data_IF_993873113408
#
_entry.id   IF_993873113408
#
_cell.length_a   1.000
_cell.length_b   1.000
_cell.length_c   1.000
_cell.angle_alpha   90.00
_cell.angle_beta   90.00
_cell.angle_gamma   90.00
#
_symmetry.space_group_name_H-M   'P 1'
#
loop_
_entity.id
_entity.type
_entity.pdbx_description
1 polymer ?
#
# COMPACT_ATOMS: atom_id res chain seq x y z
N UNK A 1 9.35 8.94 -33.34
CA UNK A 1 8.58 9.86 -32.48
C UNK A 1 7.58 8.78 -31.53
N UNK A 2 6.47 7.91 -32.34
CA UNK A 2 5.57 7.22 -31.87
C UNK A 2 6.27 6.86 -30.86
N UNK A 3 7.35 5.96 -30.87
CA UNK A 3 8.37 5.15 -29.42
C UNK A 3 8.35 6.09 -28.46
N UNK A 4 8.91 7.07 -28.65
CA UNK A 4 9.07 8.01 -27.78
C UNK A 4 8.03 8.54 -26.91
N UNK A 5 6.79 9.10 -27.63
CA UNK A 5 5.66 9.48 -27.09
C UNK A 5 5.16 8.54 -26.33
N UNK A 6 5.27 6.79 -26.43
CA UNK A 6 4.97 6.08 -25.78
C UNK A 6 6.00 5.69 -24.05
N UNK A 7 7.03 6.15 -24.41
CA UNK A 7 7.84 6.04 -23.48
C UNK A 7 7.61 7.42 -22.38
N UNK A 8 7.09 8.63 -22.94
CA UNK A 8 7.11 9.93 -21.79
C UNK A 8 5.91 9.71 -21.20
N UNK A 9 4.67 8.72 -21.84
CA UNK A 9 3.60 8.55 -21.22
C UNK A 9 3.74 7.20 -20.01
N UNK A 10 4.87 6.27 -20.19
CA UNK A 10 4.71 5.55 -18.99
C UNK A 10 5.96 6.18 -18.30
N UNK A 11 6.81 6.94 -18.17
CA UNK A 11 7.28 7.84 -17.53
C UNK A 11 6.12 8.83 -16.54
N UNK A 12 5.38 9.13 -17.09
CA UNK A 12 4.76 10.21 -16.32
C UNK A 12 3.46 9.10 -15.76
N UNK A 13 3.03 8.21 -16.26
CA UNK A 13 2.28 6.88 -15.51
C UNK A 13 2.81 6.61 -14.08
N UNK A 14 3.95 5.99 -14.77
CA UNK A 14 4.92 5.67 -13.85
C UNK A 14 4.93 6.64 -12.15
N UNK A 15 5.24 7.87 -12.45
CA UNK A 15 5.19 9.12 -11.40
C UNK A 15 3.95 9.34 -10.70
N UNK A 16 2.78 9.32 -11.64
CA UNK A 16 1.61 9.68 -10.85
C UNK A 16 1.72 8.60 -10.56
N UNK A 17 1.48 7.08 -10.75
CA UNK A 17 1.50 5.80 -9.37
C UNK A 17 2.20 5.96 -8.60
N UNK A 18 3.03 6.20 -8.75
CA UNK A 18 3.55 6.67 -6.82
C UNK A 18 3.07 7.76 -6.29
N UNK A 19 2.22 8.67 -6.69
CA UNK A 19 1.50 9.24 -6.01
C UNK A 19 0.39 8.98 -5.52
N UNK A 20 -0.33 8.05 -6.36
CA UNK A 20 -1.28 7.33 -6.10
C UNK A 20 -1.13 6.39 -5.05
N UNK A 21 0.07 6.17 -5.16
CA UNK A 21 0.36 4.74 -3.62
C UNK A 21 0.18 5.41 -2.66
N UNK A 22 0.47 7.00 -2.72
CA UNK A 22 1.05 7.35 -1.22
C UNK A 22 -0.08 7.45 -0.56
N UNK A 23 -0.79 8.40 -1.77
CA UNK A 23 -2.41 8.41 -1.00
C UNK A 23 -3.44 7.32 -0.84
N UNK A 24 -2.76 5.96 -1.27
CA UNK A 24 -3.69 4.41 -1.20
C UNK A 24 -3.29 4.45 0.31
N UNK A 25 -2.31 4.41 0.22
CA UNK A 25 -1.19 4.29 2.14
C UNK A 25 -2.06 4.37 2.71
N UNK A 26 -1.90 5.98 2.36
CA UNK A 26 -2.94 7.02 3.82
C UNK A 26 -4.33 6.47 4.06
N UNK A 27 -5.41 6.49 3.20
CA UNK A 27 -6.74 5.91 2.98
C UNK A 27 -6.57 4.76 3.46
N UNK A 28 -5.74 3.88 3.21
CA UNK A 28 -6.13 2.55 3.97
C UNK A 28 -5.63 2.12 5.32
N UNK A 29 -4.49 3.26 5.30
CA UNK A 29 -4.16 3.52 6.76
C UNK A 29 -5.70 3.94 7.91
N UNK A 30 -5.97 5.01 7.13
CA UNK A 30 -7.10 5.95 8.04
C UNK A 30 -8.29 4.61 8.09
N UNK A 31 -8.56 3.97 6.84
CA UNK A 31 -9.66 2.70 6.81
C UNK A 31 -8.88 1.63 8.08
N UNK A 32 -8.16 1.23 8.44
CA UNK A 32 -7.76 0.39 9.26
C UNK A 32 -7.37 0.32 10.38
N UNK A 33 -7.48 1.82 11.12
CA UNK A 33 -7.18 2.71 12.44
C UNK A 33 -9.34 2.95 12.86
N UNK A 34 -10.16 3.28 11.90
CA UNK A 34 -11.19 3.09 12.34
C UNK A 34 -11.73 2.01 12.67
N UNK A 35 -11.35 0.59 11.65
CA UNK A 35 -12.15 -1.04 11.97
C UNK A 35 -11.07 -1.20 13.31
N UNK A 36 -10.45 -0.88 13.26
CA UNK A 36 -9.02 -1.24 14.65
C UNK A 36 -10.12 -0.82 15.67
N UNK A 37 -10.41 0.65 15.70
CA UNK A 37 -11.17 1.08 17.14
C UNK A 37 -12.64 0.88 17.30
N UNK A 38 -13.30 0.76 16.05
CA UNK A 38 -14.50 -0.29 16.00
C UNK A 38 -14.77 -1.82 16.65
N UNK A 39 -13.49 -2.72 17.17
CA UNK A 39 -13.68 -3.86 17.44
C UNK A 39 -11.93 -3.88 18.62
N UNK A 40 -11.75 -3.55 19.33
CA UNK A 40 -10.07 -3.75 20.01
C UNK A 40 -9.71 -4.56 20.84
N UNK A 41 -11.22 -5.39 21.30
CA UNK A 41 -11.09 -6.58 21.90
C UNK A 41 -11.73 -8.00 21.83
N UNK A 42 -12.75 -7.59 20.24
CA UNK A 42 -13.23 -8.77 19.70
C UNK A 42 -12.78 -9.66 19.21
N UNK A 43 -11.57 -9.59 18.39
CA UNK A 43 -10.71 -10.32 17.54
C UNK A 43 -9.30 -10.93 18.59
N UNK A 44 -9.61 -12.31 17.96
CA UNK A 44 -8.28 -13.48 18.67
C UNK A 44 -6.80 -13.03 18.09
N UNK A 45 -7.05 -11.93 17.22
CA UNK A 45 -5.31 -11.61 16.36
C UNK A 45 -4.86 -10.50 16.96
N UNK A 46 -5.80 -9.56 18.07
CA UNK A 46 -5.45 -8.30 18.00
C UNK A 46 -6.39 -7.46 17.53
N UNK A 47 -7.22 -6.11 17.97
CA UNK A 47 -7.66 -5.25 17.06
C UNK A 47 -6.95 -4.58 15.93
N UNK A 48 -5.20 -4.50 15.70
CA UNK A 48 -4.70 -3.81 14.75
C UNK A 48 -4.45 -4.93 13.48
N UNK A 49 -4.22 -6.30 13.68
CA UNK A 49 -4.08 -7.46 12.73
C UNK A 49 -5.86 -6.73 12.22
N UNK A 50 -6.66 -7.42 12.92
CA UNK A 50 -7.83 -7.32 11.98
C UNK A 50 -8.35 -6.22 11.57
N UNK A 51 -7.78 -5.08 11.72
CA UNK A 51 -8.30 -4.06 11.37
C UNK A 51 -7.37 -3.89 9.84
N UNK A 52 -6.43 -4.11 10.09
CA UNK A 52 -5.35 -4.10 8.79
C UNK A 52 -5.85 -5.33 7.51
N UNK A 53 -5.86 -5.86 8.25
CA UNK A 53 -6.83 -7.30 7.43
C UNK A 53 -8.16 -6.78 6.62
N UNK A 54 -8.81 -6.24 7.42
CA UNK A 54 -10.39 -5.60 6.86
C UNK A 54 -10.12 -4.72 6.10
N UNK A 55 -8.69 -3.66 6.38
CA UNK A 55 -9.22 -2.80 5.36
C UNK A 55 -8.57 -3.09 4.15
N UNK A 56 -7.38 -3.86 4.31
CA UNK A 56 -6.78 -4.81 2.69
C UNK A 56 -7.54 -5.11 2.17
N UNK A 57 -8.57 -6.01 2.64
CA UNK A 57 -9.98 -6.97 2.27
C UNK A 57 -10.86 -5.94 1.58
N UNK A 58 -11.23 -4.50 2.48
CA UNK A 58 -12.05 -3.81 1.46
C UNK A 58 -11.48 -3.12 0.18
N UNK A 59 -10.69 -2.77 0.17
CA UNK A 59 -9.28 -2.41 -0.46
C UNK A 59 -9.38 -3.21 -1.79
N UNK A 60 -8.85 -4.51 -1.68
CA UNK A 60 -9.32 -5.27 -2.81
C UNK A 60 -10.19 -5.61 -3.53
N UNK A 61 -11.13 -5.42 -2.77
CA UNK A 61 -12.32 -5.73 -2.91
C UNK A 61 -12.83 -5.18 -4.21
N UNK A 62 -12.80 -3.41 -3.84
CA UNK A 62 -13.37 -2.08 -4.30
C UNK A 62 -12.31 -2.24 -5.74
N UNK A 63 -11.00 -2.84 -5.64
CA UNK A 63 -10.24 -2.73 -6.95
C UNK A 63 -10.98 -3.97 -7.70
N UNK A 64 -11.45 -5.16 -7.11
CA UNK A 64 -12.12 -6.32 -8.42
C UNK A 64 -12.99 -5.40 -8.87
N UNK A 65 -14.02 -4.99 -8.05
CA UNK A 65 -14.90 -3.96 -8.85
C UNK A 65 -15.12 -3.26 -9.78
N UNK A 66 -13.57 -2.45 -9.62
CA UNK A 66 -13.39 -1.07 -10.77
C UNK A 66 -12.71 -2.18 -11.83
N UNK A 67 -12.38 -3.40 -11.18
CA UNK A 67 -11.43 -4.16 -12.45
C UNK A 67 -12.46 -4.70 -13.25
N UNK A 68 -13.38 -5.44 -13.21
CA UNK A 68 -14.89 -5.78 -13.51
C UNK A 68 -15.62 -5.23 -14.12
N UNK A 69 -15.83 -3.79 -13.80
CA UNK A 69 -16.20 -3.07 -14.60
C UNK A 69 -15.21 -2.22 -15.56
N UNK A 70 -14.19 -1.97 -15.42
CA UNK A 70 -12.60 -1.94 -16.80
C UNK A 70 -13.30 -3.04 -17.68
N UNK A 71 -12.64 -4.15 -17.60
CA UNK A 71 -12.83 -5.09 -18.17
C UNK A 71 -13.78 -5.55 -18.86
N UNK A 72 -15.08 -5.89 -18.09
CA UNK A 72 -16.37 -6.06 -18.95
C UNK A 72 -16.84 -4.66 -19.52
N UNK A 73 -16.44 -3.80 -19.42
CA UNK A 73 -16.36 -2.33 -21.11
C UNK A 73 -15.57 -2.60 -22.15
N UNK A 74 -14.41 -3.24 -21.80
CA UNK A 74 -13.57 -3.75 -22.75
C UNK A 74 -14.07 -4.73 -23.56
N UNK A 75 -14.50 -5.88 -22.79
CA UNK A 75 -14.65 -6.90 -23.28
C UNK A 75 -16.00 -6.70 -24.25
N UNK A 76 -16.74 -6.02 -23.74
CA UNK A 76 -18.52 -5.53 -24.30
C UNK A 76 -18.05 -4.88 -25.58
N UNK A 77 -16.77 -4.24 -25.94
CA UNK A 77 -15.98 -3.60 -27.52
C UNK A 77 -15.27 -4.72 -28.22
N UNK A 78 -14.73 -5.91 -27.55
CA UNK A 78 -13.77 -7.21 -28.17
C UNK A 78 -14.25 -8.62 -27.86
N UNK A 79 -14.84 -8.80 -28.96
CA UNK A 79 -15.83 -10.23 -28.66
C UNK A 79 -15.24 -11.34 -28.72
N UNK A 80 -13.83 -11.13 -29.24
CA UNK A 80 -12.62 -12.41 -28.71
C UNK A 80 -11.55 -11.68 -28.80
N UNK A 81 -10.33 -12.25 -27.21
CA UNK A 81 -9.08 -11.94 -27.46
C UNK A 81 -8.25 -12.67 -28.20
N UNK A 82 -7.74 -12.40 -29.21
CA UNK A 82 -7.33 -13.43 -30.44
C UNK A 82 -5.77 -13.60 -29.66
N UNK A 83 -5.69 -15.31 -29.15
CA UNK A 83 -4.16 -15.49 -28.89
C UNK A 83 -3.87 -15.51 -27.04
N UNK A 84 -5.01 -15.55 -26.56
CA UNK A 84 -4.90 -15.41 -25.03
C UNK A 84 -4.64 -16.78 -24.66
N UNK A 85 -3.19 -16.60 -24.13
CA UNK A 85 -2.91 -18.10 -23.26
C UNK A 85 -2.92 -18.28 -21.87
N UNK A 86 -4.01 -20.08 -21.55
CA UNK A 86 -4.19 -20.24 -20.22
C UNK A 86 -2.66 -19.80 -19.24
N UNK A 87 -2.53 -19.79 -18.14
CA UNK A 87 -1.37 -19.40 -17.28
C UNK A 87 -1.35 -20.91 -17.22
N UNK A 88 0.23 -21.19 -17.37
CA UNK A 88 0.78 -22.66 -17.32
C UNK A 88 1.60 -22.70 -16.06
N UNK A 89 1.34 -22.34 -15.48
CA UNK A 89 2.40 -22.06 -13.80
C UNK A 89 1.38 -21.59 -12.74
N UNK A 90 1.53 -22.36 -11.72
CA UNK A 90 0.74 -21.84 -10.27
C UNK A 90 1.49 -20.28 -10.11
N UNK A 91 2.43 -19.91 -10.46
CA UNK A 91 3.20 -19.03 -10.03
C UNK A 91 3.08 -17.67 -10.78
N UNK A 92 2.17 -17.77 -11.77
CA UNK A 92 1.43 -17.11 -13.00
C UNK A 92 -0.08 -16.17 -12.02
N UNK A 93 0.39 -17.25 -11.21
CA UNK A 93 -1.68 -16.29 -10.04
C UNK A 93 -0.81 -15.93 -9.32
N UNK A 94 0.55 -15.69 -8.84
CA UNK A 94 0.50 -15.73 -7.12
C UNK A 94 0.86 -14.58 -6.88
N UNK A 95 0.87 -13.34 -7.85
CA UNK A 95 0.61 -11.91 -8.07
C UNK A 95 -0.12 -11.34 -6.97
N UNK A 96 -1.10 -11.78 -6.83
CA UNK A 96 -2.86 -11.43 -5.66
C UNK A 96 -2.19 -12.06 -4.37
N UNK A 97 -1.42 -12.59 -4.21
CA UNK A 97 -0.83 -13.83 -2.55
C UNK A 97 0.15 -12.44 -2.18
N UNK A 98 1.57 -11.92 -3.20
CA UNK A 98 2.13 -11.30 -3.09
C UNK A 98 1.92 -9.77 -2.75
N UNK A 99 0.65 -9.02 -3.17
CA UNK A 99 0.19 -8.05 -3.44
C UNK A 99 -0.79 -7.96 -1.96
N UNK A 100 -1.47 -8.31 -1.26
CA UNK A 100 -2.02 -9.03 -0.45
C UNK A 100 -0.82 -8.78 1.05
N UNK A 101 -0.25 -9.62 0.79
CA UNK A 101 1.08 -9.45 1.76
C UNK A 101 1.64 -8.19 2.16
N UNK A 102 1.90 -7.81 0.90
CA UNK A 102 2.67 -6.23 0.74
C UNK A 102 1.61 -4.94 1.48
N UNK A 103 0.33 -5.01 1.29
CA UNK A 103 -0.29 -4.19 1.74
C UNK A 103 -0.94 -4.50 3.19
N UNK A 104 -0.92 -5.88 4.02
CA UNK A 104 -0.70 -6.08 4.98
C UNK A 104 0.69 -5.41 5.76
N UNK A 105 1.46 -6.05 5.55
CA UNK A 105 2.83 -5.67 6.24
C UNK A 105 3.18 -3.93 6.12
N UNK A 106 2.60 -3.26 4.78
CA UNK A 106 2.82 -1.58 5.09
C UNK A 106 1.75 -1.63 6.09
N UNK A 107 0.16 -1.76 6.29
CA UNK A 107 -0.67 -1.51 7.32
C UNK A 107 -0.35 -1.26 8.85
N UNK A 108 0.35 -2.44 8.70
CA UNK A 108 0.79 -2.80 10.05
C UNK A 108 2.06 -1.91 10.63
N UNK A 109 3.10 -1.61 9.88
CA UNK A 109 4.24 -0.41 10.22
C UNK A 109 4.16 0.64 10.17
N UNK A 110 3.22 1.25 9.26
CA UNK A 110 3.05 2.49 8.70
C UNK A 110 2.79 3.46 9.91
N UNK A 111 1.97 2.97 11.00
CA UNK A 111 1.60 3.71 12.36
C UNK A 111 3.10 3.83 13.20
N UNK A 112 3.93 2.35 12.97
CA UNK A 112 5.14 2.23 13.99
C UNK A 112 6.43 3.26 13.06
N UNK A 113 6.76 3.47 12.38
CA UNK A 113 7.47 4.44 11.77
C UNK A 113 7.43 5.62 10.70
N UNK A 114 5.87 5.73 10.47
CA UNK A 114 5.59 6.96 10.10
C UNK A 114 5.74 6.39 8.30
N UNK A 115 4.89 7.44 7.86
CA UNK A 115 4.43 7.16 6.47
C UNK A 115 6.45 7.64 5.33
N UNK A 116 6.51 8.57 5.72
CA UNK A 116 8.01 8.70 4.97
C UNK A 116 8.88 7.90 5.22
N UNK A 117 9.23 7.21 5.93
CA UNK A 117 10.26 6.25 6.80
C UNK A 117 9.97 4.76 6.13
N UNK A 118 8.98 4.49 5.99
CA UNK A 118 8.32 3.30 5.65
C UNK A 118 8.26 3.06 4.45
N UNK A 119 8.14 4.70 3.51
CA UNK A 119 8.04 4.67 1.73
C UNK A 119 9.22 4.77 1.67
N UNK A 120 10.48 5.09 2.21
CA UNK A 120 11.76 4.47 1.65
C UNK A 120 12.11 3.76 1.74
N UNK A 121 12.15 2.77 2.87
CA UNK A 121 12.60 1.55 3.17
C UNK A 121 12.13 0.57 1.83
N UNK A 122 10.18 0.72 1.84
CA UNK A 122 9.55 0.06 1.01
C UNK A 122 10.49 0.27 -0.58
N UNK A 123 10.64 1.49 -1.16
CA UNK A 123 11.24 2.09 -2.39
C UNK A 123 12.56 1.51 -2.17
N UNK A 124 13.66 1.48 -1.18
CA UNK A 124 15.11 0.68 -1.16
C UNK A 124 15.02 -0.68 -1.46
N UNK A 125 13.85 -1.52 -1.06
CA UNK A 125 13.33 -3.35 -1.22
C UNK A 125 12.94 -3.46 -2.42
N UNK A 126 11.88 -2.54 -3.01
CA UNK A 126 11.61 -2.44 -4.37
C UNK A 126 12.77 -2.17 -5.25
N UNK A 127 13.31 -1.06 -5.28
CA UNK A 127 14.56 -0.86 -6.28
C UNK A 127 15.78 -1.87 -6.65
N UNK A 128 16.29 -2.37 -5.09
CA UNK A 128 17.14 -3.21 -4.98
C UNK A 128 16.61 -4.91 -6.38
N UNK A 129 15.53 -5.32 -5.37
CA UNK A 129 15.15 -6.05 -6.27
C UNK A 129 14.47 -5.98 -7.67
N UNK A 130 14.14 -4.86 -8.14
CA UNK A 130 13.77 -4.45 -9.79
C UNK A 130 15.30 -4.86 -10.38
N UNK A 131 16.74 -4.06 -9.75
CA UNK A 131 17.65 -4.76 -10.69
C UNK A 131 18.12 -5.85 -10.60
N UNK A 132 17.58 -6.47 -9.74
CA UNK A 132 18.10 -8.54 -9.87
C UNK A 132 16.76 -8.41 -10.99
N UNK A 133 16.06 -8.42 -11.12
CA UNK A 133 14.51 -8.72 -12.29
C UNK A 133 15.36 -8.56 -13.36
N UNK A 134 15.64 -7.31 -13.72
CA UNK A 134 16.59 -6.97 -14.56
C UNK A 134 17.32 -7.03 -15.28
N UNK A 135 18.34 -7.35 -14.25
CA UNK A 135 19.92 -8.46 -14.64
C UNK A 135 19.94 -9.77 -14.93
N UNK A 136 18.66 -10.06 -14.35
CA UNK A 136 18.74 -11.49 -14.86
C UNK A 136 17.55 -12.86 -15.55
N UNK A 137 16.94 -11.21 -16.32
CA UNK A 137 15.75 -11.20 -16.76
C UNK A 137 14.84 -12.11 -16.79
N UNK A 138 14.41 -12.27 -15.18
CA UNK A 138 13.85 -13.29 -14.45
C UNK A 138 11.92 -12.93 -14.99
N UNK A 139 11.27 -14.35 -15.24
CA UNK A 139 10.10 -14.58 -15.75
C UNK A 139 9.81 -14.09 -16.60
N UNK A 140 10.77 -14.44 -18.14
CA UNK A 140 10.86 -13.66 -19.58
C UNK A 140 10.90 -12.12 -19.67
N UNK A 141 11.28 -11.39 -18.53
CA UNK A 141 12.00 -9.84 -19.26
C UNK A 141 12.92 -10.11 -19.61
N UNK A 142 12.85 -8.62 -21.02
CA UNK A 142 14.58 -9.26 -21.19
C UNK A 142 15.05 -8.72 -19.85
N UNK A 143 16.21 -9.05 -20.24
CA UNK A 143 17.60 -9.16 -19.19
C UNK A 143 18.16 -7.57 -19.41
N UNK A 144 18.31 -7.06 -18.60
CA UNK A 144 18.79 -5.18 -19.21
C UNK A 144 20.36 -5.38 -18.47
N UNK A 145 21.30 -5.08 -18.63
CA UNK A 145 22.08 -5.43 -17.51
C UNK A 145 22.87 -4.29 -16.86
N UNK A 146 23.04 -4.42 -15.56
CA UNK A 146 23.76 -3.81 -14.65
C UNK A 146 24.73 -2.68 -15.09
N UNK A 147 23.89 -1.40 -15.44
CA UNK A 147 25.08 -0.30 -15.66
C UNK A 147 25.90 0.29 -14.32
N UNK A 148 26.81 1.52 -14.79
CA UNK A 148 27.28 1.81 -13.81
C UNK A 148 26.18 2.84 -13.09
N UNK A 149 25.76 4.09 -13.98
CA UNK A 149 24.18 4.54 -13.39
C UNK A 149 23.29 3.96 -13.05
N UNK A 150 23.13 2.47 -13.07
CA UNK A 150 22.14 2.03 -12.25
C UNK A 150 22.25 1.83 -10.48
N UNK A 151 23.94 0.84 -10.72
CA UNK A 151 24.13 0.98 -9.92
C UNK A 151 24.54 2.30 -8.48
N UNK A 152 24.96 3.20 -9.31
CA UNK A 152 25.39 4.55 -8.27
C UNK A 152 23.63 4.89 -7.99
N UNK A 153 23.19 4.86 -8.99
CA UNK A 153 21.60 5.22 -8.25
C UNK A 153 20.97 4.52 -7.01
N UNK A 154 21.28 2.96 -7.13
CA UNK A 154 20.78 2.42 -5.89
C UNK A 154 21.63 2.61 -4.87
N UNK A 155 23.06 2.53 -5.09
CA UNK A 155 23.73 3.22 -3.74
C UNK A 155 22.89 4.47 -3.04
N UNK A 156 22.77 5.38 -3.92
CA UNK A 156 22.00 6.63 -3.51
C UNK A 156 21.23 6.29 -2.52
N UNK A 157 20.09 5.77 -3.14
CA UNK A 157 18.93 5.26 -2.67
C UNK A 157 19.04 4.61 -1.18
N UNK A 158 19.89 3.51 -0.97
CA UNK A 158 20.47 2.86 -0.14
C UNK A 158 21.04 4.37 1.13
N UNK A 159 22.00 4.94 0.82
CA UNK A 159 22.14 5.87 1.40
C UNK A 159 21.26 6.92 2.04
N UNK A 160 20.25 7.11 1.27
CA UNK A 160 18.99 8.41 1.48
C UNK A 160 18.25 7.55 2.48
N UNK A 161 18.00 5.84 2.31
CA UNK A 161 17.27 5.62 2.96
C UNK A 161 17.73 5.11 4.76
N UNK A 162 19.11 4.76 4.47
CA UNK A 162 19.80 5.05 6.09
C UNK A 162 20.13 6.33 6.93
N UNK A 163 19.95 7.66 6.02
CA UNK A 163 19.88 8.71 6.30
C UNK A 163 18.53 9.29 6.91
N UNK A 164 17.48 8.42 6.19
CA UNK A 164 16.23 9.32 6.64
C UNK A 164 15.73 8.14 7.97
N UNK A 165 16.37 7.05 7.99
CA UNK A 165 16.29 6.13 9.57
C UNK A 165 17.09 6.71 10.43
N UNK A 166 18.47 7.46 10.46
CA UNK A 166 19.48 7.68 11.22
C UNK A 166 18.68 8.85 12.52
N UNK A 167 17.95 9.51 12.00
CA UNK A 167 17.14 10.21 13.33
C UNK A 167 15.95 9.38 14.17
N UNK A 168 15.06 8.50 13.47
CA UNK A 168 14.53 7.72 14.23
C UNK A 168 15.44 6.97 15.12
N UNK A 169 16.35 6.62 14.78
CA UNK A 169 17.24 5.67 15.34
C UNK A 169 18.06 6.16 16.38
N UNK A 170 18.87 7.02 15.84
CA UNK A 170 19.69 8.32 17.15
C UNK A 170 18.74 8.52 18.36
N UNK A 171 17.55 8.95 18.07
CA UNK A 171 16.93 9.06 19.26
C UNK A 171 16.25 8.24 20.08
N UNK A 172 16.24 6.62 20.07
CA UNK A 172 15.65 5.58 20.15
C UNK A 172 16.86 4.68 21.05
N UNK A 173 18.32 5.34 20.36
CA UNK A 173 19.33 4.72 20.86
C UNK A 173 19.99 5.77 21.85
N UNK A 174 19.42 6.85 21.48
CA UNK A 174 20.06 8.15 23.23
C UNK A 174 18.86 8.06 24.00
N UNK A 175 17.78 7.19 24.24
CA UNK A 175 17.07 6.92 25.17
C UNK A 175 17.37 5.97 26.06
N UNK A 176 17.97 5.82 27.16
CA UNK A 176 18.42 4.82 28.17
C UNK A 176 17.76 3.40 28.51
N UNK A 177 17.12 3.53 27.39
CA UNK A 177 16.31 2.06 27.49
C UNK A 177 16.99 1.01 26.39
N UNK A 178 17.46 -0.27 27.36
CA UNK A 178 18.78 -1.02 26.68
C UNK A 178 18.75 -1.69 25.51
N UNK A 179 19.59 -1.89 24.99
CA UNK A 179 19.56 -2.54 23.37
C UNK A 179 18.60 -3.39 22.68
N UNK A 180 17.47 -3.68 23.63
CA UNK A 180 16.67 -4.50 22.86
C UNK A 180 15.36 -3.41 21.99
N UNK A 181 15.37 -1.98 22.48
CA UNK A 181 14.68 -0.81 22.23
C UNK A 181 15.24 -0.60 20.33
N UNK A 182 16.61 -0.82 20.17
CA UNK A 182 17.56 -0.81 18.90
C UNK A 182 17.11 -1.58 18.24
N UNK A 183 17.22 -3.08 18.36
CA UNK A 183 16.81 -4.43 17.68
C UNK A 183 15.58 -4.23 17.38
N UNK A 184 14.50 -3.67 17.87
CA UNK A 184 13.05 -3.95 17.85
C UNK A 184 12.93 -2.82 16.47
N UNK A 185 13.31 -1.86 16.77
CA UNK A 185 13.39 -0.92 15.47
C UNK A 185 14.18 -1.24 14.62
N UNK A 186 15.06 -1.92 14.28
CA UNK A 186 15.67 -2.26 13.27
C UNK A 186 15.05 -3.73 12.59
N UNK A 187 14.20 -4.40 13.53
CA UNK A 187 13.58 -5.48 13.24
C UNK A 187 11.89 -5.19 12.70
N UNK A 188 11.73 -3.91 12.82
CA UNK A 188 10.62 -3.24 12.49
C UNK A 188 10.49 -2.63 11.14
N UNK A 189 11.79 -2.10 10.87
CA UNK A 189 12.53 -1.13 9.74
C UNK A 189 12.57 -2.58 8.57
N UNK A 190 13.09 -3.77 8.87
CA UNK A 190 13.11 -4.58 7.66
C UNK A 190 12.00 -5.26 6.78
N UNK A 191 10.71 -5.00 8.10
CA UNK A 191 9.46 -5.23 7.12
C UNK A 191 8.83 -4.20 6.16
N UNK A 192 9.21 -3.10 6.54
CA UNK A 192 8.41 -2.30 4.53
C UNK A 192 9.52 -2.47 3.84
N UNK A 193 10.92 -2.57 4.04
CA UNK A 193 12.25 -3.20 2.92
C UNK A 193 11.48 -4.44 2.46
N UNK A 194 11.22 -5.48 2.75
CA UNK A 194 10.81 -6.82 2.55
C UNK A 194 9.26 -6.54 1.68
N UNK A 195 8.33 -5.81 1.87
CA UNK A 195 7.31 -5.55 1.78
C UNK A 195 7.98 -4.78 0.44
N UNK A 196 8.82 -3.57 0.06
CA UNK A 196 9.37 -3.52 -1.44
C UNK A 196 9.85 -4.45 -1.99
N UNK A 197 10.22 -5.20 -1.59
CA UNK A 197 10.73 -6.71 -2.44
C UNK A 197 10.04 -7.08 -3.23
N UNK A 198 8.74 -7.67 -2.06
CA UNK A 198 7.81 -8.46 -2.39
C UNK A 198 6.62 -7.71 -3.52
N UNK A 199 6.81 -6.49 -3.31
CA UNK A 199 6.19 -5.28 -4.44
C UNK A 199 6.84 -5.38 -5.99
N UNK A 200 7.63 -5.47 -6.23
CA UNK A 200 9.00 -5.80 -7.07
C UNK A 200 8.34 -7.09 -7.75
N UNK A 201 8.64 -8.40 -7.05
CA UNK A 201 8.13 -9.05 -7.36
C UNK A 201 6.58 -9.52 -7.98
N UNK A 202 5.75 -9.06 -7.34
CA UNK A 202 4.33 -9.12 -7.80
C UNK A 202 4.26 -8.44 -8.99
N UNK A 203 5.11 -7.19 -9.32
CA UNK A 203 5.10 -6.54 -10.75
C UNK A 203 5.38 -7.63 -11.84
N UNK A 204 6.74 -8.02 -11.72
CA UNK A 204 7.29 -9.29 -12.28
C UNK A 204 6.48 -10.35 -12.78
N UNK A 205 5.54 -10.75 -11.96
CA UNK A 205 4.37 -11.95 -11.99
C UNK A 205 3.55 -11.57 -12.45
N UNK A 206 2.71 -10.46 -12.12
CA UNK A 206 1.52 -9.45 -12.83
C UNK A 206 2.27 -9.39 -14.46
N UNK A 207 3.20 -8.68 -14.49
CA UNK A 207 3.92 -8.44 -15.73
C UNK A 207 3.90 -9.47 -17.11
N UNK A 208 4.09 -10.59 -16.25
CA UNK A 208 4.82 -12.16 -17.35
C UNK A 208 3.00 -12.28 -17.62
N UNK A 209 2.13 -12.66 -16.79
CA UNK A 209 0.66 -13.11 -16.54
C UNK A 209 0.07 -11.60 -17.70
N UNK A 210 0.52 -10.74 -17.38
CA UNK A 210 -0.42 -9.60 -18.51
C UNK A 210 0.17 -9.98 -19.85
N UNK A 211 1.43 -10.11 -20.18
CA UNK A 211 1.97 -10.61 -21.88
C UNK A 211 1.50 -12.00 -22.09
N UNK A 212 0.85 -12.96 -21.28
CA UNK A 212 0.56 -14.22 -21.87
C UNK A 212 -1.13 -13.82 -21.92
N UNK A 213 -1.59 -13.41 -21.38
CA UNK A 213 -2.90 -13.16 -21.58
C UNK A 213 -3.28 -12.04 -22.85
N UNK A 214 -2.23 -11.33 -23.05
CA UNK A 214 -2.45 -10.04 -24.41
C UNK A 214 -3.79 -9.00 -23.92
N UNK A 215 -3.24 -9.04 -21.89
CA UNK A 215 -4.65 -8.00 -21.51
C UNK A 215 -4.19 -8.14 -19.91
N UNK A 216 -3.41 -6.61 -20.20
CA UNK A 216 -2.62 -6.27 -18.22
C UNK A 216 -4.05 -6.13 -17.97
N UNK A 217 -5.20 -5.66 -17.88
CA UNK A 217 -5.84 -5.12 -16.97
C UNK A 217 -7.22 -6.46 -16.75
N UNK A 218 -6.85 -7.71 -17.08
CA UNK A 218 -7.44 -8.94 -16.47
C UNK A 218 -6.42 -9.74 -16.09
N UNK A 219 -5.02 -9.20 -16.10
CA UNK A 219 -3.79 -9.84 -15.46
C UNK A 219 -4.22 -8.98 -14.16
N UNK A 220 -3.68 -8.21 -14.07
CA UNK A 220 -4.51 -6.77 -12.70
C UNK A 220 -5.64 -7.61 -11.94
N UNK A 221 -6.78 -7.99 -12.61
CA UNK A 221 -8.04 -8.44 -11.99
C UNK A 221 -7.96 -9.94 -11.43
N UNK A 222 -7.23 -10.41 -11.90
CA UNK A 222 -6.53 -12.04 -11.62
C UNK A 222 -5.99 -11.75 -10.13
N UNK A 223 -5.03 -10.77 -10.43
CA UNK A 223 -3.86 -10.34 -8.84
C UNK A 223 -4.69 -10.05 -8.00
N UNK A 224 -5.83 -8.87 -8.01
CA UNK A 224 -6.91 -8.74 -6.97
C UNK A 224 -7.22 -9.53 -6.58
N UNK A 225 -8.34 -10.63 -7.32
CA UNK A 225 -9.71 -11.85 -7.13
C UNK A 225 -8.29 -12.72 -6.20
N UNK A 226 -7.07 -13.14 -6.31
CA UNK A 226 -6.54 -13.99 -5.29
C UNK A 226 -6.14 -13.15 -4.56
N UNK A 227 -5.98 -11.95 -4.39
CA UNK A 227 -5.59 -11.67 -3.02
C UNK A 227 -6.57 -11.33 -2.01
N UNK A 228 -7.91 -11.02 -2.49
CA UNK A 228 -8.97 -10.97 -1.98
C UNK A 228 -9.29 -12.52 -1.58
N UNK A 229 -9.05 -13.40 -1.87
CA UNK A 229 -9.39 -14.56 -1.47
C UNK A 229 -8.24 -15.07 -0.14
N UNK A 230 -6.64 -14.78 -0.65
CA UNK A 230 -6.25 -14.97 0.73
C UNK A 230 -6.39 -13.83 1.59
N UNK A 231 -6.66 -12.67 1.74
CA UNK A 231 -7.27 -11.68 3.02
C UNK A 231 -8.34 -12.42 3.12
N UNK A 232 -9.22 -12.38 2.56
CA UNK A 232 -10.15 -13.42 3.13
C UNK A 232 -10.45 -14.70 3.77
N UNK A 233 -9.58 -15.47 3.46
CA UNK A 233 -9.25 -16.97 4.00
C UNK A 233 -8.36 -16.20 5.39
N UNK A 234 -7.39 -15.39 5.43
CA UNK A 234 -6.40 -14.93 6.56
C UNK A 234 -7.01 -14.08 7.44
N UNK A 235 -8.17 -13.33 7.30
CA UNK A 235 -8.80 -12.69 8.10
C UNK A 235 -9.78 -13.85 8.92
N UNK A 236 -10.58 -14.22 8.37
CA UNK A 236 -11.17 -15.48 8.97
C UNK A 236 -10.17 -16.55 9.60
N UNK A 237 -9.05 -17.08 9.22
CA UNK A 237 -8.37 -18.07 9.96
C UNK A 237 -7.66 -17.45 11.04
N UNK A 238 -7.22 -16.11 11.17
CA UNK A 238 -6.78 -15.63 12.12
C UNK A 238 -7.29 -14.93 13.30
N UNK A 239 -8.08 -14.58 12.39
CA UNK A 239 -8.67 -13.46 13.07
C UNK A 239 -10.56 -13.43 13.56
N UNK A 240 -10.88 -14.86 13.24
CA UNK A 240 -12.08 -15.69 13.17
C UNK A 240 -13.39 -14.36 12.09
N UNK A 241 -12.61 -14.07 11.53
CA UNK A 241 -13.61 -12.97 9.97
C UNK A 241 -14.53 -11.59 11.09
N UNK A 242 -14.57 -10.53 9.96
CA UNK A 242 -15.29 -9.55 10.50
C UNK A 242 -16.92 -9.99 11.02
N UNK A 243 -16.13 -9.09 12.21
CA UNK A 243 -17.75 -8.48 13.79
C UNK A 243 -18.84 -7.88 13.25
N UNK A 244 -19.63 -8.14 13.83
CA UNK A 244 -20.72 -6.84 13.64
C UNK A 244 -20.39 -5.37 13.82
N UNK A 245 -19.50 -5.38 15.02
CA UNK A 245 -19.24 -3.62 14.96
C UNK A 245 -18.22 -3.35 13.47
N UNK A 246 -17.74 -3.74 12.74
CA UNK A 246 -16.87 -3.78 11.77
C UNK A 246 -17.76 -3.86 11.00
N UNK A 247 -18.75 -4.52 10.64
CA UNK A 247 -19.53 -4.47 9.33
C UNK A 247 -20.82 -3.46 9.55
N UNK A 248 -21.14 -2.75 11.14
CA UNK A 248 -21.41 -1.21 11.84
C UNK A 248 -20.80 -0.14 11.16
N UNK A 249 -19.41 -0.21 11.33
CA UNK A 249 -18.23 0.37 10.85
C UNK A 249 -18.31 1.30 9.12
N UNK A 250 -18.46 -0.26 8.10
CA UNK A 250 -18.45 -0.23 7.22
C UNK A 250 -19.39 0.38 6.50
N UNK A 251 -20.68 -0.05 7.54
CA UNK A 251 -21.96 0.30 6.57
C UNK A 251 -22.50 2.20 7.02
N UNK A 252 -21.91 2.46 8.19
CA UNK A 252 -21.97 4.29 8.00
C UNK A 252 -20.99 4.94 7.39
N UNK A 253 -19.53 3.96 6.54
CA UNK A 253 -19.31 4.72 5.93
C UNK A 253 -20.11 4.68 3.89
N UNK A 254 -21.01 4.06 3.76
CA UNK A 254 -21.52 3.69 2.84
C UNK A 254 -22.99 4.44 2.85
N UNK A 255 -23.71 4.49 3.93
CA UNK A 255 -24.90 5.70 3.84
C UNK A 255 -24.05 6.91 4.62
N UNK A 256 -23.90 7.78 3.26
CA UNK A 256 -23.70 9.15 2.83
C UNK A 256 -24.46 10.08 4.03
N UNK A 257 -25.19 9.46 4.81
CA UNK A 257 -26.00 10.52 5.92
C UNK A 257 -25.29 10.61 7.20
N UNK A 258 -24.05 10.27 7.42
CA UNK A 258 -23.09 10.52 8.46
C UNK A 258 -22.62 11.52 8.57
N UNK A 259 -22.50 13.06 7.58
CA UNK A 259 -21.80 14.16 8.28
C UNK A 259 -22.48 15.14 8.80
N UNK A 260 -22.16 14.95 10.33
CA UNK A 260 -23.00 15.60 11.12
C UNK A 260 -22.62 16.90 11.40
N UNK A 261 -23.11 17.67 11.50
CA UNK A 261 -23.09 19.17 11.76
C UNK A 261 -21.93 19.69 12.47
N UNK A 262 -21.46 20.58 12.56
CA UNK A 262 -19.95 21.19 13.49
C UNK A 262 -20.96 21.21 14.64
N UNK A 263 -21.73 21.38 15.18
CA UNK A 263 -22.79 21.82 15.96
C UNK A 263 -22.97 20.56 17.22
N UNK A 264 -22.80 19.71 16.67
CA UNK A 264 -22.52 18.12 17.14
C UNK A 264 -21.58 18.00 17.96
N UNK A 265 -20.30 18.52 17.23
CA UNK A 265 -19.17 18.32 17.56
C UNK A 265 -19.24 19.18 18.89
N UNK A 266 -19.03 20.51 19.15
CA UNK A 266 -19.46 21.19 20.12
C UNK A 266 -19.82 20.76 21.85
N UNK A 267 -21.09 20.00 21.05
CA UNK A 267 -21.70 19.97 22.56
C UNK A 267 -21.38 17.97 23.36
N UNK A 268 -19.93 17.93 22.39
CA UNK A 268 -19.22 16.48 22.49
C UNK A 268 -18.42 16.55 23.60
N UNK A 269 -17.45 18.11 23.12
CA UNK A 269 -15.90 18.23 23.98
C UNK A 269 -16.08 18.84 25.49
N UNK A 270 -17.14 19.20 25.89
CA UNK A 270 -17.65 19.34 27.51
C UNK A 270 -17.86 18.26 28.25
N UNK A 271 -18.46 16.95 27.24
CA UNK A 271 -19.04 15.95 27.90
C UNK A 271 -17.57 14.91 28.50
N UNK A 272 -16.32 15.00 27.92
CA UNK A 272 -15.07 14.19 27.57
C UNK A 272 -14.13 14.80 28.58
N UNK A 273 -13.74 15.82 28.75
CA UNK A 273 -13.34 15.89 29.77
C UNK A 273 -13.01 15.11 31.59
N UNK A 274 -13.68 14.52 31.58
CA UNK A 274 -13.90 13.73 33.15
C UNK A 274 -13.16 12.82 33.05
N UNK A 275 -13.02 12.16 31.45
CA UNK A 275 -12.64 10.90 31.78
C UNK A 275 -11.52 10.23 31.13
N UNK A 276 -10.25 10.68 31.00
CA UNK A 276 -9.34 9.43 30.84
C UNK A 276 -7.91 9.56 31.28
N UNK A 277 -7.75 9.38 32.52
CA UNK A 277 -6.32 8.84 33.32
C UNK A 277 -5.96 7.31 33.00
N UNK A 278 -5.23 7.17 31.58
CA UNK A 278 -4.69 5.93 31.81
C UNK A 278 -4.33 5.54 30.02
N UNK A 279 -2.59 5.64 29.36
CA UNK A 279 -2.21 5.14 28.41
C UNK A 279 -2.70 6.58 27.03
N UNK A 280 -1.79 7.15 27.06
CA UNK A 280 -1.94 8.23 25.37
C UNK A 280 -1.75 6.89 24.39
N UNK A 281 -2.63 6.65 23.74
CA UNK A 281 -2.43 6.16 22.17
C UNK A 281 -2.23 7.38 21.17
N UNK A 282 -1.13 6.77 19.96
CA UNK A 282 -0.46 7.62 19.38
C UNK A 282 -1.15 8.81 18.92
N UNK A 283 -2.50 8.30 18.62
CA UNK A 283 -3.81 9.12 17.99
C UNK A 283 -4.70 9.14 19.14
N UNK A 284 -4.94 10.38 19.64
CA UNK A 284 -5.99 10.76 20.78
C UNK A 284 -6.65 10.94 19.91
N UNK A 285 -8.38 9.87 19.81
CA UNK A 285 -9.54 10.65 19.68
C UNK A 285 -10.12 11.38 20.35
N UNK A 286 -9.99 12.73 19.75
CA UNK A 286 -10.93 13.54 20.82
C UNK A 286 -12.15 13.26 21.11
N UNK A 287 -12.58 12.09 20.49
CA UNK A 287 -14.26 11.48 20.54
C UNK A 287 -14.58 10.30 21.34
N UNK A 288 -15.12 9.95 22.25
CA UNK A 288 -15.09 9.20 22.76
C UNK A 288 -16.19 7.97 22.07
N UNK A 289 -16.70 8.04 20.47
CA UNK A 289 -17.42 6.84 19.85
C UNK A 289 -15.89 7.35 19.09
N UNK A 290 -15.96 5.68 18.63
CA UNK A 290 -15.03 4.84 17.10
C UNK A 290 -15.17 5.60 16.05
N UNK A 291 -14.66 6.37 15.64
CA UNK A 291 -14.82 7.16 14.27
C UNK A 291 -15.79 6.57 13.41
N UNK A 292 -16.66 6.86 12.89
CA UNK A 292 -17.15 6.76 11.17
C UNK A 292 -16.43 6.50 10.41
N UNK A 293 -16.27 5.14 9.50
CA UNK A 293 -15.90 5.15 8.20
C UNK A 293 -16.45 6.28 7.50
N UNK A 294 -15.42 7.28 6.73
CA UNK A 294 -15.95 8.43 6.19
C UNK A 294 -15.89 7.26 4.14
N UNK A 295 -17.11 7.61 3.51
CA UNK A 295 -17.05 7.35 1.89
C UNK A 295 -15.71 7.15 1.17
N UNK A 296 -14.71 8.63 1.18
CA UNK A 296 -13.16 8.31 1.00
C UNK A 296 -12.73 7.55 1.31
N UNK A 297 -12.36 6.66 2.18
CA UNK A 297 -11.72 5.62 2.68
C UNK A 297 -12.40 4.47 2.00
N UNK A 298 -12.68 4.11 0.88
CA UNK A 298 -13.21 3.02 0.54
C UNK A 298 -12.55 3.54 -1.12
N UNK A 299 -11.85 4.35 -1.12
CA UNK A 299 -11.41 4.58 -2.65
C UNK A 299 -9.88 4.27 -2.63
N UNK A 300 -9.41 3.31 -1.62
CA UNK A 300 -8.00 3.12 -1.90
C UNK A 300 -7.75 1.74 -3.00
N UNK A 301 -8.90 1.29 -2.82
CA UNK A 301 -8.82 -0.10 -4.55
C UNK A 301 -9.03 0.50 -5.61
N UNK A 302 -9.03 1.35 -5.27
CA UNK A 302 -9.34 2.53 -6.87
C UNK A 302 -8.12 2.80 -7.30
N UNK A 303 -7.33 3.31 -6.33
CA UNK A 303 -5.92 3.44 -6.30
C UNK A 303 -4.92 2.53 -6.72
N UNK A 304 -4.98 1.89 -5.82
CA UNK A 304 -4.46 0.47 -6.33
C UNK A 304 -4.34 -0.46 -7.35
N UNK A 305 -5.57 -0.39 -8.03
CA UNK A 305 -5.82 -0.69 -9.18
C UNK A 305 -5.27 -0.02 -10.37
N UNK A 306 -4.95 1.15 -10.18
CA UNK A 306 -4.34 2.17 -11.27
C UNK A 306 -2.84 1.85 -10.92
N UNK A 307 -2.35 1.70 -9.79
CA UNK A 307 -0.80 1.30 -9.24
C UNK A 307 -0.47 0.12 -9.98
N UNK A 308 -0.70 -0.91 -9.48
CA UNK A 308 -0.65 -2.53 -10.01
C UNK A 308 -0.93 -2.12 -12.01
N UNK A 309 -1.96 -1.54 -12.05
CA UNK A 309 -2.17 -1.73 -14.00
C UNK A 309 -1.18 -0.90 -14.27
N UNK A 310 -0.16 0.60 -14.08
CA UNK A 310 0.82 0.67 -14.28
C UNK A 310 2.22 -0.06 -14.04
N UNK A 311 2.41 -0.96 -12.73
CA UNK A 311 3.48 -1.71 -12.30
C UNK A 311 3.24 -3.09 -13.91
N UNK A 312 2.20 -3.55 -14.61
CA UNK A 312 1.87 -4.44 -15.32
C UNK A 312 2.56 -4.18 -16.98
N UNK A 313 1.96 -2.84 -17.12
CA UNK A 313 2.19 -1.88 -18.83
C UNK A 313 3.42 -1.47 -18.38
N UNK A 314 3.61 -0.48 -17.59
CA UNK A 314 5.04 0.26 -18.04
C UNK A 314 6.42 -0.28 -17.80
N UNK A 315 6.59 -1.70 -17.20
CA UNK A 315 8.41 -2.16 -17.31
C UNK A 315 8.11 -2.46 -18.81
N UNK A 316 7.18 -2.76 -19.42
CA UNK A 316 7.54 -3.51 -20.79
C UNK A 316 8.04 -2.28 -21.64
N UNK A 317 7.71 -1.04 -21.50
CA UNK A 317 7.88 0.42 -22.64
C UNK A 317 8.95 0.51 -21.64
N UNK A 318 9.61 0.84 -20.16
CA UNK A 318 10.87 1.22 -20.00
C UNK A 318 11.42 0.76 -19.09
N UNK A 319 11.65 -0.38 -18.63
CA UNK A 319 12.06 -1.53 -17.25
C UNK A 319 11.88 -1.20 -16.29
N UNK A 320 11.71 -2.29 -15.49
CA UNK A 320 11.30 -3.01 -14.32
C UNK A 320 12.12 -1.73 -13.42
N UNK A 321 13.74 -1.28 -13.41
CA UNK A 321 14.26 -0.28 -12.55
C UNK A 321 13.73 1.17 -13.04
N UNK A 322 13.44 1.63 -14.02
CA UNK A 322 13.08 2.89 -14.57
C UNK A 322 11.86 2.74 -14.32
N UNK A 323 10.76 2.00 -14.16
CA UNK A 323 9.27 2.27 -13.72
C UNK A 323 9.41 2.64 -12.45
N UNK A 324 10.27 1.54 -11.27
CA UNK A 324 10.35 1.86 -9.94
C UNK A 324 10.94 3.00 -9.63
N UNK A 325 11.76 3.78 -10.19
CA UNK A 325 12.59 4.59 -9.91
C UNK A 325 11.24 6.22 -9.97
N UNK A 326 10.91 5.99 -11.13
CA UNK A 326 9.87 7.13 -11.52
C UNK A 326 8.68 6.63 -10.34
N UNK A 327 7.96 5.84 -10.00
CA UNK A 327 7.13 5.64 -9.54
C UNK A 327 7.61 5.91 -7.90
N UNK A 328 8.67 5.06 -7.34
CA UNK A 328 8.99 5.72 -6.01
C UNK A 328 9.22 7.29 -5.93
N UNK A 329 9.74 7.90 -6.63
CA UNK A 329 9.87 9.56 -6.53
C UNK A 329 8.48 9.92 -6.71
N UNK A 330 7.45 9.89 -7.03
CA UNK A 330 6.44 10.29 -6.96
C UNK A 330 5.93 9.70 -5.10
N UNK A 331 6.09 9.24 -5.17
CA UNK A 331 5.36 8.26 -3.64
C UNK A 331 6.46 8.97 -2.50
N UNK A 332 7.64 8.91 -2.66
CA UNK A 332 8.45 9.86 -1.60
C UNK A 332 8.10 11.38 -1.72
N UNK A 333 7.84 12.07 -2.89
CA UNK A 333 7.46 13.33 -2.86
C UNK A 333 6.22 13.40 -1.88
N UNK A 334 5.25 12.51 -2.47
CA UNK A 334 3.75 12.71 -1.72
C UNK A 334 3.95 12.66 -0.29
N UNK A 335 4.31 11.07 0.03
CA UNK A 335 4.32 11.20 1.03
C UNK A 335 5.29 12.05 2.35
N UNK A 336 6.21 12.71 1.74
CA UNK A 336 7.01 13.90 2.33
C UNK A 336 5.59 15.00 2.26
N UNK A 337 5.04 15.57 1.48
CA UNK A 337 3.90 16.37 1.22
C UNK A 337 2.84 15.99 2.54
N UNK A 338 2.55 14.66 2.53
CA UNK A 338 1.35 13.82 3.19
C UNK A 338 1.69 14.13 5.12
N UNK A 339 3.36 13.73 4.97
CA UNK A 339 3.86 13.87 6.51
C UNK A 339 3.75 15.32 7.06
N UNK A 340 4.02 16.26 6.37
CA UNK A 340 4.14 17.82 6.59
C UNK A 340 2.98 18.32 6.34
N UNK A 341 2.08 18.05 6.25
CA UNK A 341 0.85 18.54 6.21
C UNK A 341 -0.70 17.89 7.97
N UNK A 342 0.19 16.24 8.12
CA UNK A 342 -0.58 15.70 9.21
C UNK A 342 -1.38 15.13 8.87
N UNK A 343 -1.90 15.29 7.22
CA UNK A 343 -2.62 14.62 6.15
C UNK A 343 -3.01 13.03 6.81
N UNK A 344 -4.81 12.23 6.70
CA UNK A 344 -5.20 11.27 7.72
C UNK A 344 -5.07 10.77 8.58
N UNK A 345 -4.97 12.32 9.23
CA UNK A 345 -4.91 11.86 10.56
C UNK A 345 -3.57 11.19 11.12
N UNK A 346 -2.58 11.66 10.46
CA UNK A 346 -0.80 11.52 11.25
C UNK A 346 -0.39 12.39 11.71
N UNK A 347 0.30 12.68 12.94
CA UNK A 347 0.88 13.60 13.77
C UNK A 347 1.91 14.14 12.03
N UNK A 348 1.58 15.91 12.33
CA UNK A 348 2.52 16.74 11.30
C UNK A 348 4.12 16.61 11.61
N UNK A 349 4.58 16.21 10.56
CA UNK A 349 6.12 15.99 10.85
C UNK A 349 6.72 17.00 9.76
N UNK A 350 6.82 18.51 9.72
CA UNK A 350 7.76 19.06 8.76
C UNK A 350 8.90 18.62 8.60
N UNK A 351 9.36 19.10 7.59
CA UNK A 351 10.85 18.02 7.19
C UNK A 351 11.70 19.38 7.97
N UNK A 352 12.55 18.76 8.87
CA UNK A 352 13.82 19.18 9.36
C UNK A 352 14.87 19.71 8.49
N UNK A 353 15.27 21.09 8.26
CA UNK A 353 16.37 21.75 7.31
C UNK A 353 17.35 21.65 7.98
#
# INVERSE_FOLDING_TARGET
MARTLRACGAYTAALTAGIAAAVQGGVNSTLAHVLTSASPHASPCGGRVSGALLAATVSFGGGVLALCVINGLQLGRRCRIPGCRKPERLIDCAGGVLGSTVVVLLLLTLPLTGFALSQVLSATGTNCTCLVLDHSGFLGSHAIPLSRSRIIGAICMLAGSLLSAWEPLRLELGRDSGGDSAMGLLGISAIPLLAGALFALQGAVNGRLGRRLHAPLLATLVSFVGGLGCLTVASVAVCGGPTAEHARALRSALSFHAYHSPEDELKQEDANEEAIEGYPSPYPSPYGRPPAAAPWQLCGGLLGTFVISVHVVAPSLIGFAANSAFVMTGNLFASVLLDSFGAFGFAARPPTV
#
